data_IF_926394525316
#
_entry.id   IF_926394525316
#
_cell.length_a   1.000
_cell.length_b   1.000
_cell.length_c   1.000
_cell.angle_alpha   90.00
_cell.angle_beta   90.00
_cell.angle_gamma   90.00
#
_symmetry.space_group_name_H-M   'P 1'
#
loop_
_entity.id
_entity.type
_entity.pdbx_description
1 polymer ?
#
# COMPACT_ATOMS: atom_id res chain seq x y z
N UNK A 1 27.95 12.55 -34.59
CA UNK A 1 26.06 12.77 -34.36
C UNK A 1 26.15 11.28 -33.42
N UNK A 2 25.25 11.58 -31.95
CA UNK A 2 24.60 10.41 -31.49
C UNK A 2 24.24 11.25 -30.09
N UNK A 3 24.52 12.21 -29.68
CA UNK A 3 24.00 13.08 -28.53
C UNK A 3 22.74 13.47 -28.26
N UNK A 4 21.56 13.04 -28.92
CA UNK A 4 20.12 13.57 -28.93
C UNK A 4 19.27 12.00 -28.14
N UNK A 5 19.67 10.74 -27.98
CA UNK A 5 19.06 9.88 -28.08
C UNK A 5 18.74 9.68 -26.60
N UNK A 6 19.66 9.69 -25.18
CA UNK A 6 19.21 10.16 -24.12
C UNK A 6 18.42 10.69 -23.20
N UNK A 7 19.05 11.87 -23.66
CA UNK A 7 18.01 13.50 -23.22
C UNK A 7 16.34 13.02 -23.45
N UNK A 8 16.28 12.47 -24.85
CA UNK A 8 14.50 12.25 -24.95
C UNK A 8 14.14 11.06 -24.15
N UNK A 9 14.81 10.16 -24.46
CA UNK A 9 14.60 8.99 -23.43
C UNK A 9 13.86 9.38 -21.72
N UNK A 10 14.99 9.92 -21.24
CA UNK A 10 14.77 10.61 -20.08
C UNK A 10 13.58 11.57 -19.61
N UNK A 11 14.16 12.73 -20.65
CA UNK A 11 12.23 13.89 -20.65
C UNK A 11 11.28 12.85 -20.93
N UNK A 12 11.07 11.80 -22.00
CA UNK A 12 10.09 10.23 -22.00
C UNK A 12 9.62 10.04 -20.45
N UNK A 13 10.60 9.19 -19.88
CA UNK A 13 10.57 8.93 -18.19
C UNK A 13 10.20 9.93 -17.80
N UNK A 14 10.56 11.39 -17.74
CA UNK A 14 10.08 11.95 -16.29
C UNK A 14 8.67 12.47 -16.77
N UNK A 15 8.13 12.66 -18.46
CA UNK A 15 6.50 12.71 -18.83
C UNK A 15 5.80 11.74 -18.30
N UNK A 16 6.35 10.33 -18.72
CA UNK A 16 4.96 9.04 -18.21
C UNK A 16 5.26 9.37 -17.22
N UNK A 17 6.35 10.05 -15.47
CA UNK A 17 6.02 10.12 -14.73
C UNK A 17 5.50 11.45 -14.04
N UNK A 18 5.13 12.34 -14.90
CA UNK A 18 4.51 13.56 -14.69
C UNK A 18 2.95 13.21 -15.19
N UNK A 19 2.92 12.73 -16.66
CA UNK A 19 1.20 11.82 -16.25
C UNK A 19 0.87 11.39 -15.35
N UNK A 20 1.59 10.05 -14.60
CA UNK A 20 1.29 9.03 -13.64
C UNK A 20 0.81 10.16 -12.29
N UNK A 21 1.80 11.28 -12.22
CA UNK A 21 2.05 11.86 -10.78
C UNK A 21 1.11 12.99 -10.66
N UNK A 22 0.22 13.57 -12.08
CA UNK A 22 -0.31 14.20 -12.86
C UNK A 22 -2.41 13.66 -12.30
N UNK A 23 -1.84 12.32 -12.71
CA UNK A 23 -3.44 11.54 -12.41
C UNK A 23 -3.92 11.30 -10.79
N UNK A 24 -2.00 10.97 -10.13
CA UNK A 24 -2.51 10.94 -8.98
C UNK A 24 -2.77 12.11 -8.04
N UNK A 25 -1.99 13.05 -8.27
CA UNK A 25 -2.49 14.26 -8.28
C UNK A 25 -3.74 14.79 -8.02
N UNK A 26 -4.12 14.22 -9.41
CA UNK A 26 -5.56 14.91 -9.95
C UNK A 26 -6.71 13.67 -8.87
N UNK A 27 -6.64 12.68 -8.96
CA UNK A 27 -7.41 11.98 -8.14
C UNK A 27 -7.09 12.55 -6.52
N UNK A 28 -6.19 12.56 -5.94
CA UNK A 28 -5.80 12.96 -4.58
C UNK A 28 -6.22 14.18 -4.23
N UNK A 29 -6.21 15.21 -4.80
CA UNK A 29 -7.18 16.72 -4.92
C UNK A 29 -8.61 16.65 -4.56
N UNK A 30 -9.39 15.50 -5.90
CA UNK A 30 -10.70 15.19 -5.62
C UNK A 30 -11.18 14.63 -4.71
N UNK A 31 -10.42 13.36 -3.97
CA UNK A 31 -11.28 13.27 -2.56
C UNK A 31 -11.11 14.02 -1.48
N UNK A 32 -12.38 14.17 -1.48
CA UNK A 32 -12.86 15.00 0.07
C UNK A 32 -13.19 13.52 0.50
N UNK A 33 -12.06 13.62 1.98
CA UNK A 33 -12.27 12.04 2.83
C UNK A 33 -13.70 11.95 2.92
N UNK A 34 -14.88 12.70 3.64
CA UNK A 34 -16.47 12.88 3.17
C UNK A 34 -16.97 11.76 2.33
N UNK A 35 -16.54 12.12 0.73
CA UNK A 35 -16.86 11.54 0.07
C UNK A 35 -16.49 10.36 -0.58
N UNK A 36 -15.22 10.14 -0.39
CA UNK A 36 -14.60 8.62 -0.55
C UNK A 36 -15.34 7.31 -0.65
N UNK A 37 -16.38 7.19 0.85
CA UNK A 37 -16.88 5.81 0.51
C UNK A 37 -18.42 5.70 -0.40
N UNK A 38 -18.75 7.50 -0.59
CA UNK A 38 -19.28 7.41 -2.15
C UNK A 38 -18.66 7.35 -3.06
N UNK A 39 -17.67 7.47 -3.53
CA UNK A 39 -17.27 7.56 -4.72
C UNK A 39 -16.51 6.05 -4.78
N UNK A 40 -16.69 5.22 -4.09
CA UNK A 40 -15.67 3.82 -3.99
C UNK A 40 -17.67 2.87 -4.66
N UNK A 41 -18.95 3.54 -4.65
CA UNK A 41 -19.83 3.20 -4.84
C UNK A 41 -20.24 3.33 -6.32
N UNK A 42 -19.83 4.77 -6.67
CA UNK A 42 -20.80 5.51 -8.23
C UNK A 42 -19.58 5.69 -8.85
N UNK A 43 -18.25 5.40 -8.88
CA UNK A 43 -17.26 5.90 -10.12
C UNK A 43 -16.47 4.10 -10.08
N UNK A 44 -15.89 4.26 -11.13
CA UNK A 44 -14.99 2.86 -11.63
C UNK A 44 -13.63 2.86 -10.53
N UNK A 45 -13.70 2.97 -9.46
CA UNK A 45 -13.03 2.87 -8.12
C UNK A 45 -12.76 1.40 -8.27
N UNK A 46 -14.14 0.65 -8.25
CA UNK A 46 -13.52 -1.22 -8.01
C UNK A 46 -12.12 -1.69 -8.19
N UNK A 47 -11.22 -0.68 -8.80
CA UNK A 47 -10.03 -1.26 -8.99
C UNK A 47 -9.16 -1.04 -7.91
N UNK A 48 -8.11 -2.07 -7.77
CA UNK A 48 -7.27 -2.06 -7.35
C UNK A 48 -6.61 -0.77 -6.65
N UNK A 49 -6.36 0.41 -7.78
CA UNK A 49 -5.61 1.52 -8.15
C UNK A 49 -6.75 2.31 -7.15
N UNK A 50 -7.81 2.15 -7.39
CA UNK A 50 -8.96 2.94 -6.39
C UNK A 50 -8.35 2.65 -4.83
N UNK A 51 -8.51 1.92 -4.07
CA UNK A 51 -8.51 1.53 -3.13
C UNK A 51 -7.04 1.94 -2.58
N UNK A 52 -5.88 1.73 -3.23
CA UNK A 52 -4.84 1.98 -2.93
C UNK A 52 -4.37 3.75 -2.78
N UNK A 53 -5.34 4.33 -3.65
CA UNK A 53 -5.39 5.75 -3.27
C UNK A 53 -6.06 6.25 -2.05
N UNK A 54 -7.12 5.44 -1.69
CA UNK A 54 -7.49 6.09 -1.01
C UNK A 54 -7.25 5.33 0.61
N UNK A 55 -6.50 4.21 0.72
CA UNK A 55 -5.39 3.54 1.99
C UNK A 55 -4.46 4.87 1.69
N UNK A 56 -3.66 4.99 1.07
CA UNK A 56 -2.72 5.95 0.83
C UNK A 56 -3.26 7.41 1.66
N UNK A 57 -4.09 7.91 1.41
CA UNK A 57 -4.78 8.59 1.74
C UNK A 57 -4.71 9.11 3.30
N UNK A 58 -5.52 8.16 3.54
CA UNK A 58 -6.32 7.90 4.91
C UNK A 58 -4.57 7.64 5.89
N UNK A 59 -3.58 6.78 5.53
CA UNK A 59 -2.34 6.72 6.09
C UNK A 59 -1.67 8.29 6.60
N UNK A 60 -1.95 9.16 4.78
CA UNK A 60 -1.35 10.31 5.07
C UNK A 60 -1.71 11.48 6.00
N UNK A 61 -2.80 11.39 5.95
CA UNK A 61 -3.83 12.05 7.05
C UNK A 61 -3.84 11.46 8.43
N UNK A 62 -2.72 10.22 8.93
CA UNK A 62 -2.57 9.49 10.29
C UNK A 62 -3.97 8.89 10.84
N UNK A 63 -4.78 9.35 9.67
CA UNK A 63 -6.12 8.08 10.04
C UNK A 63 -6.06 6.42 9.70
N UNK A 64 -4.94 5.84 10.63
CA UNK A 64 -4.62 4.76 10.53
C UNK A 64 -5.25 3.50 10.25
N UNK A 65 -6.37 3.90 11.45
CA UNK A 65 -7.84 2.68 11.94
C UNK A 65 -8.90 2.78 10.78
N UNK A 66 -8.85 4.38 10.55
CA UNK A 66 -9.67 4.23 9.03
C UNK A 66 -9.24 3.50 7.87
N UNK A 67 -7.54 3.78 7.64
CA UNK A 67 -7.60 2.71 6.28
C UNK A 67 -7.90 1.51 6.99
N UNK A 68 -7.38 0.78 7.65
CA UNK A 68 -8.09 -0.59 8.17
C UNK A 68 -9.33 -0.83 8.08
N UNK A 69 -10.09 -0.10 9.00
CA UNK A 69 -11.55 -0.60 8.15
C UNK A 69 -11.83 -0.27 6.91
N UNK A 70 -11.22 0.82 6.10
CA UNK A 70 -11.49 0.86 4.63
C UNK A 70 -11.20 -0.99 3.99
N UNK A 71 -9.88 -1.26 4.08
CA UNK A 71 -9.36 -2.23 3.85
C UNK A 71 -10.23 -3.72 4.00
N UNK A 72 -10.46 -3.97 5.31
CA UNK A 72 -11.40 -4.80 5.89
C UNK A 72 -13.29 -4.78 4.83
N UNK A 73 -13.39 -3.53 4.91
CA UNK A 73 -15.02 -3.43 4.49
C UNK A 73 -14.64 -3.78 2.61
N UNK A 74 -13.52 -3.21 1.89
CA UNK A 74 -13.08 -3.73 0.61
C UNK A 74 -12.84 -5.51 0.90
N UNK A 75 -12.06 -5.96 1.35
CA UNK A 75 -12.31 -7.46 1.43
C UNK A 75 -13.21 -8.22 1.41
N UNK A 76 -14.11 -7.59 2.61
CA UNK A 76 -15.36 -8.65 3.02
C UNK A 76 -16.71 -8.16 1.84
N UNK A 77 -17.13 -6.95 1.71
CA UNK A 77 -18.20 -6.66 0.99
C UNK A 77 -17.86 -6.23 -0.38
N UNK A 78 -16.61 -5.91 -0.85
CA UNK A 78 -16.49 -5.41 -2.32
C UNK A 78 -15.42 -6.06 -3.37
N UNK A 79 -15.23 -7.12 -2.79
CA UNK A 79 -14.03 -8.64 -3.61
C UNK A 79 -12.81 -7.88 -3.63
N UNK A 80 -12.34 -6.96 -2.84
CA UNK A 80 -10.48 -6.86 -2.88
C UNK A 80 -9.96 -7.72 -2.91
N UNK A 81 -9.10 -7.59 -4.72
CA UNK A 81 -8.25 -8.02 -4.23
C UNK A 81 -6.69 -7.63 -4.06
N UNK A 82 -5.94 -7.44 -2.87
CA UNK A 82 -5.09 -6.73 -2.85
C UNK A 82 -3.58 -7.33 -3.80
N UNK A 83 -3.00 -6.04 -4.17
CA UNK A 83 -1.99 -6.11 -4.60
C UNK A 83 -0.65 -5.92 -3.45
N UNK A 84 0.87 -5.97 -4.26
CA UNK A 84 1.68 -5.77 -2.44
C UNK A 84 1.99 -4.07 -2.23
N UNK A 85 1.24 -3.08 -3.11
CA UNK A 85 1.23 -2.04 -2.50
C UNK A 85 -0.12 -1.70 -1.07
N UNK A 86 -1.08 -2.07 -1.29
CA UNK A 86 -2.29 -2.06 -0.46
C UNK A 86 -1.55 -3.03 0.43
N UNK A 87 -0.97 -3.93 0.46
CA UNK A 87 -0.51 -4.48 1.97
C UNK A 87 0.95 -3.67 2.73
N UNK A 88 1.42 -2.86 1.71
CA UNK A 88 2.69 -2.23 2.11
C UNK A 88 1.83 -1.32 3.29
N UNK A 89 0.38 -0.33 2.40
CA UNK A 89 -0.24 0.57 3.37
C UNK A 89 -0.75 0.52 4.84
N UNK A 90 -1.34 -1.14 4.53
CA UNK A 90 -2.53 -1.55 5.89
C UNK A 90 -1.05 -1.80 6.54
N UNK A 91 -0.13 -2.89 6.34
CA UNK A 91 1.44 -2.90 7.37
C UNK A 91 1.91 -2.16 7.86
N UNK A 92 2.08 -0.66 7.25
CA UNK A 92 2.54 0.29 8.08
C UNK A 92 1.83 1.24 8.70
N UNK A 93 0.36 0.76 8.43
CA UNK A 93 -0.92 1.59 9.47
C UNK A 93 -0.97 0.84 10.45
N UNK A 94 -0.90 -0.78 10.72
CA UNK A 94 -0.59 -1.27 11.87
C UNK A 94 0.45 -1.32 12.63
N UNK A 95 1.16 -0.70 11.70
CA UNK A 95 3.16 -0.61 12.78
C UNK A 95 2.66 1.05 13.28
N UNK A 96 2.07 1.73 12.62
CA UNK A 96 2.49 3.12 13.25
C UNK A 96 1.04 3.23 14.24
N UNK A 97 0.16 2.28 14.16
CA UNK A 97 -1.12 2.36 15.54
C UNK A 97 -0.32 1.45 16.62
N UNK A 98 1.47 0.77 16.42
CA UNK A 98 2.06 -0.56 17.38
C UNK A 98 0.46 -1.43 17.22
N UNK A 99 -0.34 -1.77 16.40
CA UNK A 99 -1.35 -2.86 16.64
C UNK A 99 -0.93 -4.47 16.36
N UNK A 100 -0.60 -4.91 17.33
CA UNK A 100 -0.03 -6.14 16.61
C UNK A 100 -0.38 -7.36 16.40
N UNK A 101 -1.95 -6.92 17.08
CA UNK A 101 -3.16 -8.28 16.38
C UNK A 101 -3.71 -7.97 15.05
N UNK A 102 -4.02 -7.38 14.56
CA UNK A 102 -4.38 -6.69 13.44
C UNK A 102 -2.99 -6.83 12.33
N UNK A 103 -1.62 -6.25 12.50
CA UNK A 103 -0.92 -7.18 12.23
C UNK A 103 -0.33 -8.16 11.74
N UNK A 104 -0.55 -9.34 12.64
CA UNK A 104 -0.69 -10.83 12.46
C UNK A 104 -2.35 -11.37 11.45
N UNK A 105 -2.84 -10.32 11.72
CA UNK A 105 -4.35 -10.98 10.88
C UNK A 105 -4.23 -11.20 9.54
N UNK A 106 -3.47 -9.28 8.87
CA UNK A 106 -3.00 -9.17 7.91
C UNK A 106 -1.78 -9.93 7.16
N UNK A 107 -1.01 -10.13 8.13
CA UNK A 107 0.11 -11.05 7.66
C UNK A 107 -0.33 -12.49 7.22
N UNK A 108 -1.29 -13.33 8.60
CA UNK A 108 -1.96 -14.64 7.84
C UNK A 108 -2.86 -14.31 6.53
N UNK A 109 -3.71 -13.45 6.60
CA UNK A 109 -3.81 -12.76 5.09
C UNK A 109 -3.54 -13.16 3.67
N UNK A 110 -1.93 -12.28 3.71
CA UNK A 110 -1.22 -11.91 2.80
C UNK A 110 -0.19 -13.29 2.80
N UNK A 111 -0.56 -14.34 3.29
CA UNK A 111 0.66 -15.65 3.20
C UNK A 111 -0.62 -16.38 2.69
N UNK A 112 -2.14 -15.96 2.60
CA UNK A 112 -3.06 -16.65 1.77
C UNK A 112 -3.10 -16.57 0.00
N UNK A 113 -2.55 -15.55 -0.33
CA UNK A 113 -2.17 -14.59 -1.47
C UNK A 113 -0.95 -15.08 -2.17
N UNK A 114 -1.45 -14.61 -3.74
CA UNK A 114 -0.54 -15.24 -4.70
C UNK A 114 1.00 -15.00 -4.37
N UNK A 115 2.05 -15.91 -4.67
CA UNK A 115 3.08 -15.85 -4.58
C UNK A 115 4.62 -14.70 -4.44
N UNK A 116 3.73 -13.69 -5.83
CA UNK A 116 4.39 -12.43 -6.17
C UNK A 116 4.32 -11.70 -5.16
N UNK A 117 3.11 -11.87 -4.40
CA UNK A 117 2.72 -10.87 -3.35
C UNK A 117 3.77 -10.93 -1.90
N UNK A 118 3.39 -12.49 -1.39
CA UNK A 118 3.67 -12.72 -0.57
C UNK A 118 5.52 -13.05 -0.73
N UNK A 119 6.27 -13.49 -1.84
CA UNK A 119 7.63 -13.23 -1.53
C UNK A 119 8.02 -11.97 -2.00
N UNK A 120 7.21 -10.89 -2.08
CA UNK A 120 8.11 -9.37 -2.22
C UNK A 120 8.93 -8.85 -1.08
N UNK A 121 9.44 -8.86 -1.81
CA UNK A 121 10.96 -7.93 -0.82
C UNK A 121 10.71 -6.52 -0.05
N UNK A 122 9.38 -6.00 -0.48
CA UNK A 122 9.42 -4.60 0.38
C UNK A 122 8.32 -4.69 1.03
N UNK A 123 7.39 -5.65 0.94
CA UNK A 123 6.09 -6.01 1.68
C UNK A 123 6.69 -7.29 3.26
N UNK A 124 7.77 -8.04 2.42
CA UNK A 124 8.50 -8.51 3.77
C UNK A 124 9.26 -7.66 4.91
N UNK A 125 9.76 -7.18 4.56
CA UNK A 125 10.74 -6.01 5.31
C UNK A 125 9.85 -4.78 5.71
N UNK A 126 8.41 -4.51 5.41
CA UNK A 126 7.60 -3.81 5.58
C UNK A 126 7.00 -4.79 7.25
N UNK A 127 6.68 -6.39 6.90
CA UNK A 127 6.25 -7.00 8.02
C UNK A 127 7.13 -7.07 9.39
N UNK A 128 8.77 -7.11 8.87
CA UNK A 128 9.30 -7.24 10.10
C UNK A 128 9.44 -5.65 10.47
N UNK A 129 9.24 -4.62 9.90
CA UNK A 129 9.42 -3.19 10.90
C UNK A 129 8.11 -3.37 11.47
N UNK A 130 7.40 -3.56 11.11
CA UNK A 130 6.14 -3.89 11.87
C UNK A 130 5.76 -4.75 13.28
N UNK A 131 6.52 -6.15 13.06
CA UNK A 131 6.43 -6.66 14.36
C UNK A 131 8.21 -5.75 15.01
N UNK A 132 9.36 -5.32 15.01
CA UNK A 132 9.70 -4.20 15.87
C UNK A 132 9.30 -3.46 16.42
N UNK A 133 8.68 -2.21 15.53
CA UNK A 133 7.59 -1.47 16.28
C UNK A 133 6.64 -1.87 16.97
N UNK A 134 5.85 -3.21 17.14
CA UNK A 134 5.08 -3.39 17.98
C UNK A 134 5.51 -4.50 18.79
N UNK A 135 6.87 -4.67 19.33
CA UNK A 135 7.69 -5.30 20.10
C UNK A 135 7.77 -7.20 19.96
N UNK A 136 7.28 -7.33 18.85
CA UNK A 136 7.37 -9.06 18.62
C UNK A 136 8.39 -9.50 17.93
N UNK A 137 9.73 -9.81 18.55
CA UNK A 137 11.17 -9.75 18.21
C UNK A 137 11.09 -10.97 17.47
N UNK A 138 10.16 -12.17 18.37
CA UNK A 138 10.19 -13.43 17.58
C UNK A 138 9.24 -13.78 15.99
N UNK A 139 8.74 -13.16 16.03
CA UNK A 139 7.79 -12.67 14.36
C UNK A 139 8.72 -12.30 14.02
N UNK A 140 9.51 -11.17 14.11
CA UNK A 140 10.42 -10.84 13.37
C UNK A 140 11.37 -11.11 12.81
N UNK A 141 12.06 -12.15 13.73
CA UNK A 141 13.17 -13.24 13.26
C UNK A 141 12.48 -14.27 12.40
N UNK A 142 11.47 -14.45 12.24
CA UNK A 142 10.44 -15.33 11.88
C UNK A 142 10.46 -15.25 10.40
N UNK A 143 11.04 -14.15 10.05
CA UNK A 143 11.03 -13.93 8.53
C UNK A 143 12.64 -13.47 8.36
N UNK A 144 13.21 -14.53 7.93
CA UNK A 144 14.92 -14.79 7.73
C UNK A 144 15.06 -13.62 6.55
N UNK A 145 14.43 -12.90 5.56
CA UNK A 145 14.70 -13.49 4.22
C UNK A 145 15.70 -12.01 4.16
N UNK A 146 15.40 -10.72 5.08
CA UNK A 146 15.84 -9.57 5.35
C UNK A 146 16.06 -8.68 6.75
N UNK A 147 16.82 -9.79 7.05
CA UNK A 147 17.78 -9.37 8.64
C UNK A 147 19.24 -8.85 8.31
N UNK A 148 19.42 -8.88 6.90
CA UNK A 148 20.75 -8.47 6.42
C UNK A 148 20.67 -7.18 5.97
N UNK A 149 20.76 -5.86 7.32
CA UNK A 149 20.33 -4.59 6.36
C UNK A 149 20.65 -3.07 7.53
N UNK A 150 20.80 -3.52 8.27
CA UNK A 150 21.33 -2.56 9.45
C UNK A 150 22.65 -2.50 9.76
#
# INVERSE_FOLDING_TARGET
>A
MLRGRGHACQLLKTLSLLETKAQYLFVASIINIKNVRYLSSSTNTKSVLGWGVLLKKYKTNRQNEEALKLFHDGINTQKLIPNYVIYLLVIGACSDLGNLEKGKEIHKMMNNTRDDIKNNTKVQTSLINMYLKCHDINNAKKNPRHITGI
#
